data_IF_092637478563
#
_entry.id   IF_092637478563
#
_cell.length_a   1.000
_cell.length_b   1.000
_cell.length_c   1.000
_cell.angle_alpha   90.00
_cell.angle_beta   90.00
_cell.angle_gamma   90.00
#
_symmetry.space_group_name_H-M   'P 1'
#
loop_
_entity.id
_entity.type
_entity.pdbx_description
1 polymer ?
#
# COMPACT_ATOMS: atom_id res chain seq x y z
N UNK A 1 25.37 -3.38 -64.94
CA UNK A 1 25.03 -1.74 -64.91
C UNK A 1 24.91 -1.74 -63.34
N UNK A 2 25.02 -1.10 -62.77
CA UNK A 2 25.01 -0.99 -60.80
C UNK A 2 24.30 -0.22 -60.49
N UNK A 3 23.38 -0.31 -59.95
CA UNK A 3 22.42 1.14 -59.52
C UNK A 3 21.81 0.10 -58.54
N UNK A 4 22.18 0.95 -57.28
CA UNK A 4 21.63 1.75 -56.15
C UNK A 4 20.29 1.29 -55.63
N UNK A 5 20.47 0.52 -54.28
CA UNK A 5 19.53 0.30 -53.28
C UNK A 5 19.85 0.77 -52.15
N UNK A 6 20.01 2.19 -51.57
CA UNK A 6 20.44 2.75 -50.90
C UNK A 6 19.90 3.83 -50.30
N UNK A 7 19.03 4.15 -50.26
CA UNK A 7 18.83 5.64 -48.98
C UNK A 7 16.85 5.23 -48.44
N UNK A 8 16.63 4.43 -47.92
CA UNK A 8 14.86 5.02 -46.98
C UNK A 8 14.91 3.74 -45.71
N UNK A 9 16.37 3.57 -45.11
CA UNK A 9 15.95 3.25 -44.01
C UNK A 9 16.37 4.46 -42.60
N UNK A 10 16.91 5.47 -43.32
CA UNK A 10 17.14 6.26 -42.20
C UNK A 10 15.69 7.31 -41.43
N UNK A 11 14.69 6.97 -41.97
CA UNK A 11 13.80 8.40 -42.19
C UNK A 11 12.91 7.55 -41.10
N UNK A 12 12.68 6.68 -40.45
CA UNK A 12 11.44 5.71 -39.66
C UNK A 12 12.28 6.02 -38.24
N UNK A 13 13.61 5.66 -37.94
CA UNK A 13 13.95 6.18 -36.52
C UNK A 13 14.01 6.99 -35.80
N UNK A 14 14.11 8.04 -36.83
CA UNK A 14 13.57 9.79 -36.02
C UNK A 14 11.97 9.65 -35.31
N UNK A 15 11.11 9.04 -36.03
CA UNK A 15 9.68 9.32 -35.64
C UNK A 15 9.15 8.31 -34.24
N UNK A 16 9.76 7.16 -33.78
CA UNK A 16 9.62 6.72 -32.71
C UNK A 16 10.13 7.77 -31.98
N UNK A 17 11.26 7.86 -31.87
CA UNK A 17 11.77 9.04 -30.23
C UNK A 17 11.19 9.90 -29.91
N UNK A 18 10.99 11.20 -31.34
CA UNK A 18 9.57 11.70 -31.07
C UNK A 18 8.09 11.37 -30.08
N UNK A 19 7.43 10.03 -30.35
CA UNK A 19 6.79 10.01 -29.54
C UNK A 19 6.43 9.02 -28.27
N UNK A 20 7.66 8.64 -28.24
CA UNK A 20 8.20 8.51 -26.36
C UNK A 20 8.57 9.28 -25.95
N UNK A 21 8.73 10.39 -26.17
CA UNK A 21 9.36 11.18 -25.27
C UNK A 21 7.58 12.43 -24.74
N UNK A 22 6.82 12.69 -26.18
CA UNK A 22 5.10 13.23 -25.45
C UNK A 22 4.96 12.17 -24.69
N UNK A 23 5.06 10.69 -24.27
CA UNK A 23 4.19 10.14 -22.88
C UNK A 23 4.83 10.49 -21.88
N UNK A 24 5.82 11.01 -21.55
CA UNK A 24 6.68 11.10 -20.14
C UNK A 24 6.05 12.49 -19.68
N UNK A 25 4.83 13.25 -19.96
CA UNK A 25 4.44 14.35 -19.34
C UNK A 25 3.53 13.02 -17.99
N UNK A 26 4.28 12.52 -17.41
CA UNK A 26 3.49 12.26 -15.61
C UNK A 26 4.04 13.89 -14.63
N UNK A 27 3.36 14.38 -14.84
CA UNK A 27 3.45 15.48 -14.05
C UNK A 27 4.49 15.47 -12.66
N UNK A 28 5.48 16.24 -12.62
CA UNK A 28 6.17 15.70 -11.97
C UNK A 28 5.80 15.92 -10.29
N UNK A 29 5.79 14.87 -9.64
CA UNK A 29 5.01 15.34 -8.41
C UNK A 29 5.94 16.53 -7.18
N UNK A 30 6.24 17.37 -7.80
CA UNK A 30 6.67 18.61 -6.95
C UNK A 30 6.40 18.73 -5.75
N UNK A 31 8.18 19.00 -4.86
CA UNK A 31 8.16 18.55 -3.49
C UNK A 31 7.96 17.36 -2.82
N UNK A 32 8.68 16.31 -3.22
CA UNK A 32 8.76 15.28 -2.71
C UNK A 32 10.34 15.25 -2.05
N UNK A 33 11.26 16.01 -2.83
CA UNK A 33 12.32 16.29 -2.24
C UNK A 33 12.75 17.38 -1.68
N UNK A 34 11.90 18.13 -0.81
CA UNK A 34 11.54 18.79 -0.03
C UNK A 34 11.36 18.64 1.71
N UNK A 35 10.78 16.64 1.11
CA UNK A 35 10.64 16.17 2.88
C UNK A 35 11.66 15.78 3.82
N UNK A 36 11.33 16.60 5.11
CA UNK A 36 12.06 16.34 6.26
C UNK A 36 11.72 14.88 7.36
N UNK A 37 12.52 14.28 6.97
CA UNK A 37 12.00 12.99 8.33
C UNK A 37 11.94 13.64 9.24
N UNK A 38 10.71 12.91 10.01
CA UNK A 38 9.68 12.99 11.25
C UNK A 38 9.55 11.96 11.95
N UNK A 39 10.02 11.63 13.33
CA UNK A 39 9.39 10.70 14.29
C UNK A 39 7.78 10.74 13.89
N UNK A 40 7.22 9.41 13.60
CA UNK A 40 5.58 9.35 13.39
C UNK A 40 5.53 8.09 13.69
N UNK A 41 4.10 7.70 13.45
CA UNK A 41 3.27 6.08 14.09
C UNK A 41 3.95 5.27 13.06
N UNK A 42 4.34 5.25 11.92
CA UNK A 42 5.01 4.70 10.90
C UNK A 42 6.76 4.59 10.80
N UNK A 43 7.19 3.09 10.47
CA UNK A 43 8.48 3.22 10.54
C UNK A 43 9.70 4.29 10.01
N UNK A 44 8.93 4.80 9.02
CA UNK A 44 9.14 5.87 8.29
C UNK A 44 8.28 6.99 7.97
N UNK A 45 8.80 8.33 8.25
CA UNK A 45 7.81 9.40 8.18
C UNK A 45 8.63 10.58 7.41
N UNK A 46 8.11 11.54 6.57
CA UNK A 46 8.55 12.61 6.27
C UNK A 46 7.58 13.47 6.18
N UNK A 47 7.89 14.84 6.71
CA UNK A 47 6.56 15.93 6.34
C UNK A 47 7.59 17.37 5.71
N UNK A 48 6.46 17.92 4.76
CA UNK A 48 7.17 19.31 4.60
C UNK A 48 7.38 20.08 6.04
N UNK A 49 8.34 21.03 5.84
CA UNK A 49 9.03 21.95 6.94
C UNK A 49 7.80 22.46 7.51
N UNK A 50 6.88 23.09 6.80
CA UNK A 50 6.19 24.22 6.68
C UNK A 50 4.46 23.95 6.48
N UNK A 51 4.57 22.78 6.66
CA UNK A 51 3.41 22.34 6.43
C UNK A 51 2.31 22.61 7.28
N UNK A 52 0.98 23.60 7.01
CA UNK A 52 0.20 24.11 7.99
C UNK A 52 -1.19 23.10 8.06
N UNK A 53 -1.34 22.05 8.89
CA UNK A 53 -2.21 21.10 8.88
C UNK A 53 -3.89 21.86 8.88
N UNK A 54 -3.92 22.98 9.96
CA UNK A 54 -5.08 23.84 10.25
C UNK A 54 -5.81 24.17 9.00
N UNK A 55 -4.97 24.47 7.71
CA UNK A 55 -5.59 24.70 6.20
C UNK A 55 -7.13 23.30 6.21
N UNK A 56 -6.35 21.88 6.51
CA UNK A 56 -7.38 21.17 5.81
C UNK A 56 -8.20 20.75 7.10
N UNK A 57 -9.89 20.82 5.96
CA UNK A 57 -10.72 20.24 6.97
C UNK A 57 -11.35 18.92 6.00
N UNK A 58 -11.05 18.30 5.11
CA UNK A 58 -11.39 17.17 4.05
C UNK A 58 -10.31 16.48 3.52
N UNK A 59 -10.68 15.30 3.76
CA UNK A 59 -9.82 14.24 3.19
C UNK A 59 -10.51 13.68 2.11
N UNK A 60 -9.90 13.31 0.95
CA UNK A 60 -10.00 13.24 -0.10
C UNK A 60 -9.43 11.32 -0.43
N UNK A 61 -10.23 10.35 -0.21
CA UNK A 61 -9.45 9.23 -0.38
C UNK A 61 -9.27 8.76 -1.74
N UNK A 62 -7.98 8.73 -2.34
CA UNK A 62 -7.83 8.01 -3.74
C UNK A 62 -7.70 6.78 -3.58
N UNK A 63 -8.35 6.20 -4.54
CA UNK A 63 -8.01 4.93 -4.71
C UNK A 63 -7.00 3.80 -4.83
N UNK A 64 -6.79 3.22 -3.41
CA UNK A 64 -5.50 2.14 -2.93
C UNK A 64 -4.60 1.76 -4.34
N UNK A 65 -3.20 1.95 -4.30
CA UNK A 65 -2.59 0.93 -5.27
C UNK A 65 -2.02 -0.21 -4.63
N UNK A 66 -2.35 -1.61 -5.19
CA UNK A 66 -1.73 -2.78 -4.60
C UNK A 66 -1.19 -3.78 -5.60
N UNK A 67 0.55 -3.88 -5.28
CA UNK A 67 1.18 -4.60 -5.60
C UNK A 67 1.46 -6.20 -5.06
N UNK A 68 1.01 -6.84 -5.39
CA UNK A 68 1.28 -8.31 -5.06
C UNK A 68 2.96 -9.06 -5.69
N UNK A 69 3.38 -9.40 -4.88
CA UNK A 69 4.52 -10.31 -5.54
C UNK A 69 4.72 -11.54 -6.35
N UNK A 70 4.97 -11.38 -7.53
CA UNK A 70 5.32 -12.73 -8.61
C UNK A 70 6.02 -13.18 -7.97
N UNK A 71 5.41 -14.78 -8.24
CA UNK A 71 6.76 -15.67 -7.58
C UNK A 71 6.85 -16.08 -6.78
N UNK A 72 6.54 -16.77 -5.53
CA UNK A 72 6.87 -17.44 -4.36
C UNK A 72 6.59 -18.89 -4.60
N UNK A 73 6.93 -19.87 -3.49
CA UNK A 73 6.60 -21.04 -3.46
C UNK A 73 5.48 -20.85 -4.08
N UNK A 74 5.08 -21.32 -5.42
CA UNK A 74 3.76 -21.87 -5.78
C UNK A 74 3.31 -23.40 -4.94
N UNK A 75 4.45 -24.26 -4.48
CA UNK A 75 3.57 -25.49 -4.04
C UNK A 75 4.32 -25.13 -2.66
N UNK A 76 3.17 -26.25 -1.50
CA UNK A 76 3.50 -26.68 -0.42
C UNK A 76 5.23 -26.89 -0.47
N UNK A 77 6.48 -26.66 0.21
CA UNK A 77 7.24 -27.29 0.31
C UNK A 77 6.87 -28.71 0.72
N UNK A 78 8.22 -29.39 1.01
CA UNK A 78 8.35 -30.65 1.65
C UNK A 78 7.56 -30.51 3.34
N UNK A 79 7.03 -31.80 3.56
CA UNK A 79 6.56 -32.03 5.10
C UNK A 79 7.82 -31.23 6.22
N UNK A 80 8.83 -31.39 5.97
CA UNK A 80 9.89 -30.95 6.56
C UNK A 80 10.28 -29.84 5.98
N UNK A 81 10.10 -28.96 5.40
CA UNK A 81 10.05 -27.22 4.91
C UNK A 81 8.91 -26.86 5.75
N UNK A 82 7.93 -26.98 5.62
CA UNK A 82 6.75 -26.62 6.45
C UNK A 82 6.81 -26.78 8.00
N UNK A 83 7.23 -27.74 8.63
CA UNK A 83 7.89 -27.87 9.62
C UNK A 83 8.42 -27.05 10.61
N UNK A 84 9.19 -26.54 9.78
CA UNK A 84 10.97 -25.73 9.91
C UNK A 84 9.84 -23.79 9.81
N UNK A 85 9.10 -24.16 9.31
CA UNK A 85 8.85 -22.50 8.53
C UNK A 85 9.30 -21.68 7.63
N UNK A 86 9.92 -22.88 6.67
CA UNK A 86 11.07 -22.49 5.73
C UNK A 86 10.10 -22.32 4.33
N UNK A 87 8.72 -22.54 4.21
CA UNK A 87 8.24 -22.83 3.07
C UNK A 87 7.57 -21.19 2.77
N UNK A 88 7.27 -19.83 3.09
CA UNK A 88 7.29 -19.21 2.79
C UNK A 88 7.75 -18.45 2.26
N UNK A 89 7.52 -16.82 2.17
CA UNK A 89 6.24 -16.69 1.50
C UNK A 89 5.94 -17.16 0.10
N UNK A 90 4.36 -17.00 -0.39
CA UNK A 90 3.45 -17.42 -0.90
C UNK A 90 3.34 -16.75 -1.85
N UNK A 91 2.77 -16.50 -3.35
CA UNK A 91 1.90 -16.00 -3.71
C UNK A 91 1.06 -15.88 -3.60
N UNK A 92 -0.08 -14.65 -3.49
CA UNK A 92 -1.04 -14.19 -3.01
C UNK A 92 -2.27 -14.68 -4.19
N UNK A 93 -3.13 -16.20 -3.74
CA UNK A 93 -4.33 -16.72 -5.12
C UNK A 93 -4.44 -15.93 -5.85
N UNK A 94 -5.00 -15.24 -7.35
CA UNK A 94 -6.16 -14.80 -7.71
C UNK A 94 -6.91 -14.11 -6.96
N UNK A 95 -7.91 -15.30 -6.33
CA UNK A 95 -9.30 -15.05 -5.63
C UNK A 95 -8.95 -13.88 -4.86
N UNK A 96 -8.02 -14.31 -4.02
CA UNK A 96 -7.82 -13.85 -2.59
C UNK A 96 -7.03 -12.38 -2.90
N UNK A 97 -6.24 -11.79 -4.18
CA UNK A 97 -6.17 -10.70 -4.59
C UNK A 97 -7.38 -9.35 -4.51
N UNK A 98 -8.70 -9.85 -4.82
CA UNK A 98 -9.53 -9.06 -5.02
C UNK A 98 -10.27 -8.94 -3.53
N UNK A 99 -10.37 -10.25 -2.88
CA UNK A 99 -11.36 -9.94 -1.22
C UNK A 99 -10.27 -9.22 -0.82
N UNK A 100 -8.87 -9.21 -0.43
CA UNK A 100 -7.74 -8.39 -0.35
C UNK A 100 -7.76 -6.76 -0.33
N UNK A 101 -7.77 -6.45 -1.66
CA UNK A 101 -8.42 -5.50 -1.89
C UNK A 101 -9.28 -4.68 -1.47
N UNK A 102 -10.40 -5.45 -2.03
CA UNK A 102 -11.73 -4.69 -1.53
C UNK A 102 -11.44 -4.83 0.25
N UNK A 103 -11.39 -5.60 0.90
CA UNK A 103 -11.14 -6.06 2.28
C UNK A 103 -10.45 -4.10 3.11
N UNK A 104 -9.23 -4.38 2.80
CA UNK A 104 -8.59 -3.54 3.03
C UNK A 104 -9.10 -2.08 2.53
N UNK A 105 -9.29 -1.98 1.53
CA UNK A 105 -9.81 -0.74 0.86
C UNK A 105 -11.22 -0.04 2.05
N UNK A 106 -12.23 -1.30 2.29
CA UNK A 106 -13.48 -0.58 3.07
C UNK A 106 -13.25 -0.33 4.30
N UNK A 107 -12.12 -0.96 4.60
CA UNK A 107 -11.90 -0.56 6.55
C UNK A 107 -10.78 0.38 6.33
N UNK A 108 -10.34 0.87 5.08
CA UNK A 108 -9.52 1.92 5.05
C UNK A 108 -10.37 3.16 5.29
N UNK A 109 -11.75 3.40 4.24
CA UNK A 109 -12.38 4.28 4.43
C UNK A 109 -13.16 4.63 5.44
N UNK A 110 -14.03 3.38 5.82
CA UNK A 110 -14.39 3.56 6.83
C UNK A 110 -13.80 3.98 8.34
N UNK A 111 -12.85 3.45 8.27
CA UNK A 111 -12.05 3.97 9.97
C UNK A 111 -11.67 5.75 9.46
N UNK A 112 -11.17 5.91 8.26
CA UNK A 112 -11.15 7.93 8.14
C UNK A 112 -12.56 8.31 8.26
N UNK A 113 -13.19 7.99 7.72
CA UNK A 113 -14.84 8.79 8.12
C UNK A 113 -14.94 8.69 9.40
N UNK A 114 -14.71 8.03 10.17
CA UNK A 114 -14.73 8.51 11.88
C UNK A 114 -13.72 9.37 12.65
N UNK A 115 -13.59 10.25 11.62
CA UNK A 115 -12.79 11.46 11.90
C UNK A 115 -13.56 12.31 12.49
N UNK A 116 -12.93 12.79 13.27
CA UNK A 116 -14.05 14.30 13.65
C UNK A 116 -13.38 15.36 13.13
N UNK A 117 -12.32 15.78 13.06
CA UNK A 117 -11.53 16.97 12.55
C UNK A 117 -11.77 16.95 10.74
N UNK A 118 -11.93 15.48 10.06
CA UNK A 118 -11.98 16.13 8.86
C UNK A 118 -13.52 15.00 8.17
N UNK A 119 -13.99 15.83 7.35
CA UNK A 119 -14.70 15.49 6.69
C UNK A 119 -14.15 14.47 5.20
N UNK A 120 -14.72 13.43 4.72
CA UNK A 120 -14.53 12.31 3.72
C UNK A 120 -15.40 13.22 2.68
N UNK A 121 -14.57 13.16 1.44
CA UNK A 121 -15.06 13.72 0.23
C UNK A 121 -14.83 13.01 -0.91
N UNK A 122 -15.57 12.95 -1.85
CA UNK A 122 -15.70 12.32 -3.34
C UNK A 122 -14.62 13.23 -4.33
N UNK A 123 -14.38 14.80 -4.03
CA UNK A 123 -14.16 15.45 -5.31
C UNK A 123 -13.23 16.81 -4.26
N UNK A 124 -11.88 16.79 -5.34
CA UNK A 124 -10.75 18.12 -4.30
C UNK A 124 -11.93 19.35 -4.32
N UNK A 125 -11.11 20.17 -3.52
CA UNK A 125 -11.65 21.41 -3.37
C UNK A 125 -10.70 22.37 -2.51
N UNK A 126 -11.09 23.44 -2.21
CA UNK A 126 -10.46 23.85 -1.11
C UNK A 126 -9.90 23.87 0.48
N UNK A 127 -9.34 23.50 0.67
CA UNK A 127 -8.87 22.68 2.29
C UNK A 127 -9.25 21.33 2.01
N UNK A 128 -9.03 20.83 1.16
CA UNK A 128 -9.08 18.90 0.65
C UNK A 128 -6.84 18.15 0.61
N UNK A 129 -7.56 17.59 1.36
CA UNK A 129 -5.64 16.74 1.55
C UNK A 129 -5.77 15.39 1.05
N UNK A 130 -5.62 15.54 -0.37
CA UNK A 130 -5.57 13.91 -0.60
C UNK A 130 -4.54 12.67 0.12
N UNK A 131 -5.68 11.37 0.06
CA UNK A 131 -4.85 10.33 0.84
C UNK A 131 -4.32 9.40 -0.20
N UNK A 132 -3.48 9.45 -0.28
CA UNK A 132 -2.67 8.36 -1.46
C UNK A 132 -2.43 7.37 -0.63
N UNK A 133 -2.59 6.00 -1.23
CA UNK A 133 -2.36 4.81 -0.36
C UNK A 133 -1.85 3.99 -1.27
N UNK A 134 -0.45 2.96 -1.01
CA UNK A 134 -0.28 1.96 -2.19
C UNK A 134 0.17 0.60 -0.90
N UNK A 135 -0.13 -0.28 -1.22
CA UNK A 135 0.13 -1.88 -0.62
C UNK A 135 0.99 -2.16 -1.50
N UNK A 136 2.55 -2.48 -1.58
CA UNK A 136 3.97 -2.82 -1.98
C UNK A 136 3.94 -4.09 -1.81
N UNK A 137 4.53 -4.77 -2.30
CA UNK A 137 5.45 -6.43 -2.13
C UNK A 137 4.25 -7.52 -1.24
N UNK A 138 3.32 -6.86 -1.58
CA UNK A 138 2.17 -8.07 -1.05
C UNK A 138 2.50 -9.42 -1.10
N UNK A 139 2.46 -10.61 0.22
CA UNK A 139 2.67 -11.71 0.22
C UNK A 139 2.10 -12.43 1.14
N UNK A 140 2.04 -13.76 0.97
CA UNK A 140 1.07 -14.97 1.92
C UNK A 140 1.95 -15.79 3.01
N UNK A 141 1.63 -15.94 4.05
CA UNK A 141 2.60 -17.13 5.00
C UNK A 141 1.52 -18.28 4.96
N UNK A 142 0.19 -18.00 4.27
CA UNK A 142 -0.77 -19.32 4.00
C UNK A 142 -0.39 -20.09 2.93
N UNK A 143 -0.02 -21.50 3.22
CA UNK A 143 0.31 -22.55 2.05
C UNK A 143 -0.73 -22.48 1.40
N UNK A 144 -1.01 -23.02 0.08
CA UNK A 144 -1.72 -23.13 -1.23
C UNK A 144 -3.16 -23.73 -0.55
N UNK A 145 -2.48 -24.98 0.34
CA UNK A 145 -3.11 -26.20 0.25
C UNK A 145 -3.50 -26.23 1.80
N UNK A 146 -3.77 -25.32 2.71
CA UNK A 146 -3.52 -25.22 4.16
C UNK A 146 -4.48 -27.06 4.86
N UNK A 147 -5.08 -27.23 4.04
CA UNK A 147 -5.97 -28.15 4.82
C UNK A 147 -5.71 -30.07 4.08
N UNK A 148 -4.33 -29.97 3.30
CA UNK A 148 -3.99 -31.39 3.49
C UNK A 148 -2.75 -31.49 4.16
N UNK A 149 -2.49 -30.86 5.17
CA UNK A 149 -1.30 -30.45 5.90
C UNK A 149 -1.71 -30.97 7.35
N UNK A 150 -2.60 -31.24 7.63
CA UNK A 150 -3.24 -30.82 9.48
C UNK A 150 -3.50 -29.30 10.00
N UNK A 151 -3.54 -29.01 11.09
CA UNK A 151 -3.74 -27.44 11.96
C UNK A 151 -2.38 -26.97 11.52
N UNK A 152 -2.30 -25.94 10.60
CA UNK A 152 -1.03 -25.14 10.38
C UNK A 152 -1.20 -24.33 11.76
N UNK A 153 -0.16 -23.55 12.30
CA UNK A 153 -0.27 -22.61 13.23
C UNK A 153 0.85 -21.52 12.61
N UNK A 154 0.59 -20.14 12.13
CA UNK A 154 1.35 -19.04 11.57
C UNK A 154 1.30 -18.29 12.65
N UNK A 155 2.90 -17.98 12.65
CA UNK A 155 2.98 -16.15 13.58
C UNK A 155 2.91 -14.83 12.65
N UNK A 156 2.51 -15.10 11.27
CA UNK A 156 1.91 -14.33 10.40
C UNK A 156 1.24 -14.72 9.20
N UNK A 157 0.14 -14.16 8.82
CA UNK A 157 -0.32 -15.12 8.09
C UNK A 157 -0.32 -14.11 6.39
N UNK A 158 0.65 -12.99 6.70
CA UNK A 158 1.07 -12.63 5.33
C UNK A 158 2.39 -11.14 5.64
N UNK A 159 2.77 -10.47 4.53
CA UNK A 159 3.31 -8.98 5.11
C UNK A 159 2.78 -8.28 4.05
N UNK A 160 2.97 -6.83 3.92
CA UNK A 160 3.01 -5.97 3.21
C UNK A 160 3.63 -4.76 3.51
N UNK A 161 4.42 -4.00 2.63
CA UNK A 161 4.76 -2.69 2.84
C UNK A 161 3.62 -1.53 2.12
N UNK A 162 3.16 -0.82 3.17
CA UNK A 162 2.11 0.26 3.72
C UNK A 162 3.36 1.51 2.69
N UNK A 163 2.58 2.68 1.92
CA UNK A 163 2.97 4.16 1.57
C UNK A 163 2.47 4.42 1.61
N UNK A 164 2.09 5.52 2.44
CA UNK A 164 0.69 6.89 2.37
C UNK A 164 1.89 8.02 2.07
N UNK A 165 0.25 8.72 1.07
CA UNK A 165 1.04 9.93 0.22
C UNK A 165 -0.13 11.09 1.32
N UNK A 166 0.37 12.18 1.68
CA UNK A 166 -1.05 13.09 1.70
C UNK A 166 -0.39 14.51 1.00
N UNK A 167 -1.45 14.47 -0.39
CA UNK A 167 -1.05 15.77 -1.26
C UNK A 167 -2.34 16.78 -0.79
N UNK A 168 -2.01 18.04 -1.27
CA UNK A 168 -2.75 19.30 -1.24
C UNK A 168 -3.14 19.12 -2.41
N UNK A 169 -4.18 19.29 -2.69
CA UNK A 169 -4.96 18.96 -3.73
C UNK A 169 -5.59 20.47 -4.75
N UNK A 170 -4.84 21.28 -4.17
CA UNK A 170 -5.11 22.80 -4.91
C UNK A 170 -3.77 23.12 -5.22
N UNK A 171 -2.61 22.50 -4.98
CA UNK A 171 -1.46 22.78 -5.48
C UNK A 171 -0.53 21.40 -5.60
N UNK A 172 -0.86 20.11 -5.63
CA UNK A 172 -0.59 19.22 -5.92
C UNK A 172 0.77 18.44 -5.23
N UNK A 173 1.23 19.38 -4.61
CA UNK A 173 2.53 19.22 -3.32
C UNK A 173 2.35 18.31 -2.40
N UNK A 174 3.08 17.16 -2.34
CA UNK A 174 3.10 16.41 -1.30
C UNK A 174 3.68 16.60 0.32
N UNK A 175 2.21 16.89 0.98
CA UNK A 175 2.63 17.48 2.48
C UNK A 175 3.27 16.42 3.40
N UNK A 176 2.79 15.20 3.20
CA UNK A 176 3.78 14.09 4.18
C UNK A 176 4.33 12.89 2.90
N UNK A 177 4.90 12.08 3.71
CA UNK A 177 4.78 10.75 2.80
C UNK A 177 5.41 9.90 4.42
N UNK A 178 5.16 8.86 4.55
CA UNK A 178 4.58 7.56 5.63
C UNK A 178 4.87 6.32 4.89
N UNK A 179 6.00 5.47 5.40
CA UNK A 179 6.70 3.45 4.87
C UNK A 179 6.55 2.99 6.03
N UNK A 180 6.43 1.86 5.85
CA UNK A 180 6.35 0.86 6.71
C UNK A 180 6.34 -0.36 6.08
N UNK A 181 7.42 -1.88 6.66
CA UNK A 181 6.95 -2.59 6.11
C UNK A 181 6.08 -3.61 7.54
N UNK A 182 5.25 -4.25 7.08
CA UNK A 182 4.84 -5.36 8.34
C UNK A 182 4.24 -6.54 8.10
N UNK A 183 4.22 -7.44 9.15
CA UNK A 183 3.75 -8.58 8.80
C UNK A 183 2.23 -8.22 9.38
N UNK A 184 1.50 -9.07 9.14
CA UNK A 184 -0.08 -9.55 9.57
C UNK A 184 -0.06 -10.37 10.23
N UNK A 185 -0.18 -10.00 11.76
CA UNK A 185 0.23 -10.43 12.86
C UNK A 185 -0.95 -11.24 13.12
N UNK A 186 -1.49 -12.32 14.04
CA UNK A 186 -2.49 -13.18 14.57
C UNK A 186 -2.92 -11.95 15.79
N UNK A 187 -4.36 -11.62 16.24
CA UNK A 187 -4.31 -11.01 17.69
C UNK A 187 -4.25 -11.82 19.32
N UNK A 188 -2.92 -11.78 19.78
CA UNK A 188 -2.44 -12.16 21.10
C UNK A 188 -3.39 -12.10 22.02
N UNK A 189 -4.13 -10.60 22.17
CA UNK A 189 -5.09 -10.47 23.46
C UNK A 189 -5.84 -11.21 23.15
N UNK A 190 -6.90 -11.68 21.98
CA UNK A 190 -7.96 -12.54 21.68
C UNK A 190 -7.51 -14.00 22.25
N UNK A 191 -6.06 -14.90 21.77
CA UNK A 191 -6.02 -16.23 21.41
C UNK A 191 -4.94 -16.84 22.42
N UNK A 192 -4.05 -15.63 23.28
CA UNK A 192 -2.94 -15.88 24.31
C UNK A 192 -1.75 -16.75 23.95
N UNK A 193 -1.85 -16.67 22.63
CA UNK A 193 -0.63 -17.25 21.57
C UNK A 193 -0.53 -16.49 20.16
N UNK A 194 1.31 -16.53 20.30
CA UNK A 194 1.63 -15.48 18.98
C UNK A 194 1.21 -16.12 17.63
N UNK A 195 0.59 -16.95 17.51
CA UNK A 195 0.09 -17.91 16.07
C UNK A 195 -1.35 -17.54 16.07
N UNK A 196 -1.51 -17.98 14.84
CA UNK A 196 -3.60 -18.77 14.50
C UNK A 196 -2.92 -19.48 13.25
N UNK A 197 -4.21 -20.56 13.16
CA UNK A 197 -4.85 -21.39 12.56
C UNK A 197 -4.68 -20.87 11.11
N UNK A 198 -4.03 -21.82 10.23
CA UNK A 198 -4.57 -21.23 8.88
C UNK A 198 -5.63 -21.75 8.02
N UNK A 199 -6.36 -21.16 8.94
CA UNK A 199 -8.29 -21.47 7.92
C UNK A 199 -8.84 -19.80 7.70
N UNK A 200 -9.37 -20.14 6.71
CA UNK A 200 -9.86 -18.89 5.82
C UNK A 200 -10.93 -18.07 6.95
N UNK A 201 -11.29 -17.82 7.63
CA UNK A 201 -11.73 -17.31 8.47
C UNK A 201 -10.97 -16.62 9.44
N UNK A 202 -10.17 -17.54 9.81
CA UNK A 202 -9.14 -16.63 10.86
C UNK A 202 -8.01 -15.30 10.08
N UNK A 203 -7.21 -16.21 8.93
CA UNK A 203 -6.57 -15.60 8.30
C UNK A 203 -7.13 -14.08 7.80
N UNK A 204 -8.38 -14.21 7.12
CA UNK A 204 -9.59 -12.76 6.85
C UNK A 204 -9.52 -11.92 8.07
N UNK A 205 -10.22 -12.06 9.23
CA UNK A 205 -9.96 -11.21 10.34
C UNK A 205 -8.49 -10.74 10.99
N UNK A 206 -7.72 -11.50 10.57
CA UNK A 206 -6.10 -10.85 10.64
C UNK A 206 -5.98 -10.08 10.15
N UNK A 207 -6.09 -10.12 8.43
CA UNK A 207 -6.27 -8.75 7.73
C UNK A 207 -7.03 -7.70 7.36
N UNK A 208 -8.30 -7.96 8.10
CA UNK A 208 -9.42 -6.99 8.74
C UNK A 208 -8.51 -6.06 9.70
N UNK A 209 -8.63 -6.50 10.80
CA UNK A 209 -7.89 -5.87 11.92
C UNK A 209 -6.56 -5.19 11.80
N UNK A 210 -5.83 -5.79 10.99
CA UNK A 210 -4.17 -5.42 10.57
C UNK A 210 -4.60 -3.91 9.99
N UNK A 211 -5.66 -4.24 8.56
CA UNK A 211 -6.00 -2.54 8.09
C UNK A 211 -6.92 -1.91 8.89
N UNK A 212 -7.45 -2.52 9.60
CA UNK A 212 -8.04 -0.93 10.63
C UNK A 212 -7.02 -0.38 11.68
N UNK A 213 -6.13 -1.23 12.44
CA UNK A 213 -5.36 -1.16 13.12
C UNK A 213 -3.88 0.41 12.35
N UNK A 214 -4.10 0.16 11.11
CA UNK A 214 -3.35 1.29 9.80
C UNK A 214 -4.00 2.16 9.83
N UNK A 215 -5.19 2.28 9.68
CA UNK A 215 -5.81 3.22 9.11
C UNK A 215 -6.54 4.00 10.08
N UNK A 216 -6.31 3.38 11.19
CA UNK A 216 -6.84 3.85 12.85
C UNK A 216 -4.67 5.06 13.02
N UNK A 217 -4.01 4.24 12.64
CA UNK A 217 -3.01 5.33 12.88
C UNK A 217 -2.89 6.54 11.90
N UNK A 218 -3.46 6.31 10.56
CA UNK A 218 -3.31 7.52 10.09
C UNK A 218 -4.46 8.24 10.85
N UNK A 219 -5.39 7.91 11.09
CA UNK A 219 -6.55 9.09 11.50
C UNK A 219 -6.03 9.63 12.42
N UNK A 220 -5.52 9.27 13.52
CA UNK A 220 -4.80 9.82 14.43
C UNK A 220 -3.59 10.68 14.52
N UNK A 221 -2.87 10.16 13.70
CA UNK A 221 -1.61 11.10 13.13
C UNK A 221 -2.35 12.67 12.42
N UNK A 222 -3.31 12.53 11.74
CA UNK A 222 -3.60 13.96 11.27
C UNK A 222 -4.51 14.56 12.00
N UNK A 223 -5.27 13.96 13.26
CA UNK A 223 -5.98 14.67 13.89
C UNK A 223 -4.81 15.09 14.96
N UNK A 224 -4.00 14.23 15.18
CA UNK A 224 -2.95 15.24 16.23
C UNK A 224 -2.50 16.25 15.69
N UNK A 225 -1.43 16.03 14.39
CA UNK A 225 -1.15 16.85 13.25
C UNK A 225 -2.10 18.56 13.84
N UNK A 226 -3.37 18.11 13.04
CA UNK A 226 -4.13 19.40 12.93
C UNK A 226 -4.49 19.91 14.35
N UNK A 227 -4.84 19.29 15.27
CA UNK A 227 -4.67 19.77 16.65
C UNK A 227 -3.33 20.52 17.29
N UNK A 228 -2.09 20.02 16.59
CA UNK A 228 -0.87 21.03 17.00
C UNK A 228 -0.67 22.49 16.29
N UNK A 229 -1.46 22.09 14.92
CA UNK A 229 -1.43 23.38 14.22
C UNK A 229 -2.79 24.59 13.96
N UNK A 230 -3.31 24.10 14.73
CA UNK A 230 -4.76 25.00 15.52
C UNK A 230 -4.88 25.62 16.83
#
# INVERSE_FOLDING_TARGET
MKQTFGLLFATFLSLTLAYAQEQSGEKEITGADELVQKKGPYQQTWVQPDVDMSRYSKLLIWEPEFQFREGGATSAGTTSQMLRGDGGPYAVRPEDRERFKQLVTDTFVAELERSKLFEVVDRPGPGTLIVRAGFLDIVSDVPPNPTRTGNIYLAAVGEATLVFELIDAETGVIQARAAERRPIQPDVRMRGVNTAPANSATVWADVERWARDRAQDLRKALEKAKKKAS
#
